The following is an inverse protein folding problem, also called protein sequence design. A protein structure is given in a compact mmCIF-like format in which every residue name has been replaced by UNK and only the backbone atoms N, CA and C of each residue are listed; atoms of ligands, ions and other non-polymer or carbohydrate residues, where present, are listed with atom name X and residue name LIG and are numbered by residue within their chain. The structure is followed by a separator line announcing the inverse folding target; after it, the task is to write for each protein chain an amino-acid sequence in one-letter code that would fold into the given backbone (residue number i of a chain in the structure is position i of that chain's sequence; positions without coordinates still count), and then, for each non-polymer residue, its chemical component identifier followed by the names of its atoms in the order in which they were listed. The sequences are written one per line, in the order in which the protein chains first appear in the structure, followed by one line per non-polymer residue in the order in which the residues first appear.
data_IF_839385867725
#
_entry.id   IF_839385867725
#
_cell.length_a   1.000
_cell.length_b   1.000
_cell.length_c   1.000
_cell.angle_alpha   90.00
_cell.angle_beta   90.00
_cell.angle_gamma   90.00
#
_symmetry.space_group_name_H-M   'P 1'
#
loop_
_entity.id
_entity.type
_entity.pdbx_description
1 polymer ?
#
# COMPACT_ATOMS: atom_id res chain seq x y z
N UNK A 1 0.71 -6.87 10.48
CA UNK A 1 -1.07 -7.04 10.16
C UNK A 1 -1.38 -5.23 10.40
N UNK A 2 -1.64 -4.95 9.40
CA UNK A 2 -2.38 -3.53 9.32
C UNK A 2 -3.84 -3.61 9.95
N UNK A 3 -4.21 -2.51 11.21
CA UNK A 3 -5.33 -2.76 11.68
C UNK A 3 -5.85 -1.46 11.53
N UNK A 4 -5.11 -0.31 11.46
CA UNK A 4 -5.29 1.20 11.51
C UNK A 4 -4.95 2.30 10.34
N UNK A 5 -5.80 3.27 10.00
CA UNK A 5 -5.06 3.73 9.20
C UNK A 5 -3.90 4.29 9.23
N UNK A 6 -3.17 4.65 10.24
CA UNK A 6 -2.27 5.09 10.52
C UNK A 6 -0.84 4.02 10.76
N UNK A 7 -1.36 2.57 10.32
CA UNK A 7 -0.19 1.52 9.67
C UNK A 7 0.11 1.99 8.94
N UNK A 8 -1.09 2.33 7.95
CA UNK A 8 -0.37 2.66 6.14
C UNK A 8 0.48 3.67 6.38
N UNK A 9 0.33 4.68 6.81
CA UNK A 9 1.65 5.81 6.63
C UNK A 9 2.55 5.21 7.28
N UNK A 10 3.08 4.76 8.84
CA UNK A 10 3.62 3.72 9.06
C UNK A 10 4.52 2.99 8.19
N UNK A 11 3.70 2.02 7.92
CA UNK A 11 4.74 1.04 7.09
C UNK A 11 5.50 1.88 5.70
N UNK A 12 4.54 2.51 4.99
CA UNK A 12 5.02 3.82 4.02
C UNK A 12 6.43 4.10 4.05
N UNK A 13 6.52 4.84 5.41
CA UNK A 13 7.48 5.16 5.78
C UNK A 13 8.73 4.29 6.33
N UNK A 14 8.66 3.34 7.17
CA UNK A 14 9.43 2.55 7.41
C UNK A 14 9.59 1.80 6.26
N UNK A 15 9.09 1.07 5.07
CA UNK A 15 9.00 0.34 4.35
C UNK A 15 10.17 0.75 2.92
N UNK A 16 9.58 2.35 2.65
CA UNK A 16 9.71 2.62 1.50
C UNK A 16 10.84 3.97 1.75
N UNK A 17 10.73 4.37 3.00
CA UNK A 17 11.20 5.64 3.18
C UNK A 17 10.78 6.58 2.98
N UNK A 18 9.23 6.78 2.79
CA UNK A 18 8.36 7.93 2.22
C UNK A 18 8.71 8.79 3.50
N UNK A 19 8.31 10.14 3.10
CA UNK A 19 7.97 11.29 4.07
C UNK A 19 6.64 10.82 5.30
N UNK A 20 6.25 11.19 6.20
CA UNK A 20 5.35 11.07 6.58
C UNK A 20 4.13 11.87 5.96
N UNK A 21 4.40 13.05 5.43
CA UNK A 21 3.31 13.75 4.21
C UNK A 21 3.32 13.06 3.26
N UNK A 22 4.19 12.55 2.22
CA UNK A 22 3.71 11.49 1.17
C UNK A 22 2.96 10.39 1.45
N UNK A 23 3.54 9.72 2.90
CA UNK A 23 2.56 8.63 3.69
C UNK A 23 1.29 8.56 3.36
N UNK A 24 1.00 9.83 3.84
CA UNK A 24 -0.34 10.16 4.07
C UNK A 24 -1.27 10.33 3.16
N UNK A 25 -0.64 11.22 1.81
CA UNK A 25 -1.13 11.20 0.62
C UNK A 25 -1.22 9.94 -0.04
N UNK A 26 -0.11 9.01 0.38
CA UNK A 26 -0.96 7.45 -0.22
C UNK A 26 -2.08 6.75 0.53
N UNK A 27 -2.08 7.30 2.03
CA UNK A 27 -3.64 6.85 2.62
C UNK A 27 -4.48 7.65 2.07
N UNK A 28 -4.51 9.09 1.60
CA UNK A 28 -5.49 9.32 1.16
C UNK A 28 -6.12 8.87 -0.38
N UNK A 29 -4.91 8.94 -1.06
CA UNK A 29 -5.30 8.33 -2.85
C UNK A 29 -5.92 6.64 -2.40
N UNK A 30 -5.55 6.36 -1.89
CA UNK A 30 -6.04 4.72 -1.39
C UNK A 30 -7.57 4.67 -1.36
N UNK A 31 -7.51 5.73 -0.21
CA UNK A 31 -9.23 5.79 -0.08
C UNK A 31 -10.57 6.50 -0.85
N UNK A 32 -10.17 6.45 -2.04
CA UNK A 32 -10.42 6.88 -3.39
C UNK A 32 -11.67 8.40 -3.11
N UNK A 33 -10.73 9.19 -2.39
CA UNK A 33 -11.21 10.37 -1.85
C UNK A 33 -10.57 11.41 -2.62
N UNK A 34 -9.42 10.97 -3.47
CA UNK A 34 -8.44 12.21 -3.73
C UNK A 34 -8.61 12.72 -4.87
N UNK A 35 -8.89 13.93 -4.96
CA UNK A 35 -8.90 14.90 -6.54
C UNK A 35 -8.08 14.22 -7.08
N UNK A 36 -6.60 14.46 -6.81
CA UNK A 36 -4.93 14.21 -7.63
C UNK A 36 -4.52 12.78 -7.73
N UNK A 37 -4.88 12.04 -8.75
CA UNK A 37 -4.60 10.85 -9.52
C UNK A 37 -2.80 10.73 -9.57
N UNK A 38 -2.53 11.97 -10.71
CA UNK A 38 -1.17 12.87 -10.78
C UNK A 38 0.15 12.05 -9.55
N UNK A 39 -0.37 12.76 -8.68
CA UNK A 39 0.45 13.00 -7.25
C UNK A 39 0.17 11.63 -6.54
N UNK A 40 -0.90 10.75 -6.56
CA UNK A 40 -0.89 9.11 -6.01
C UNK A 40 0.40 8.51 -6.62
N UNK A 41 0.31 8.39 -8.07
CA UNK A 41 0.69 8.07 -9.28
C UNK A 41 2.09 8.45 -9.02
N UNK A 42 2.65 9.17 -8.52
CA UNK A 42 3.90 9.66 -8.20
C UNK A 42 4.67 9.04 -7.22
N UNK A 43 3.93 8.84 -5.93
CA UNK A 43 4.06 8.43 -4.70
C UNK A 43 4.37 7.63 -5.15
N UNK A 44 3.41 6.32 -5.71
CA UNK A 44 3.41 4.78 -5.76
C UNK A 44 4.43 4.64 -6.89
N UNK A 45 5.39 5.53 -7.59
CA UNK A 45 6.88 5.34 -8.25
C UNK A 45 7.62 5.81 -6.99
N UNK A 46 7.64 6.43 -6.75
CA UNK A 46 8.66 7.00 -5.64
C UNK A 46 8.57 5.24 -4.40
N UNK A 47 7.65 4.97 -3.72
CA UNK A 47 7.63 3.86 -2.98
C UNK A 47 8.81 2.62 -3.68
N UNK A 48 7.86 2.12 -5.14
CA UNK A 48 8.52 1.09 -5.58
C UNK A 48 10.25 1.82 -6.41
N UNK A 49 10.94 3.10 -5.98
CA UNK A 49 11.81 3.34 -6.37
C UNK A 49 12.84 3.23 -5.08
N UNK A 50 12.15 3.91 -4.06
CA UNK A 50 12.69 3.78 -2.88
C UNK A 50 12.97 2.57 -2.12
N UNK A 51 11.96 1.17 -2.70
CA UNK A 51 12.06 -0.15 -2.03
C UNK A 51 13.28 -0.49 -2.91
N UNK A 52 13.31 -0.29 -4.23
CA UNK A 52 14.23 -1.29 -5.13
C UNK A 52 16.10 -0.06 -4.58
N UNK A 53 15.85 0.94 -4.50
CA UNK A 53 16.85 1.29 -3.80
C UNK A 53 17.52 0.99 -2.63
N UNK A 54 16.63 0.40 -1.87
CA UNK A 54 16.83 -0.38 -0.68
C UNK A 54 17.15 -2.08 -0.75
N UNK A 55 17.13 -2.15 -1.70
CA UNK A 55 17.43 -3.66 -2.35
C UNK A 55 15.87 -4.72 -1.54
N UNK A 56 15.44 -4.03 -1.38
CA UNK A 56 14.13 -4.97 -0.77
C UNK A 56 14.24 -5.83 -2.65
N UNK A 57 13.65 -7.46 -2.52
CA UNK A 57 13.24 -8.04 -3.40
C UNK A 57 12.07 -7.58 -4.09
N UNK A 58 11.95 -7.81 -4.97
CA UNK A 58 10.53 -7.23 -5.85
C UNK A 58 9.32 -7.80 -5.39
N UNK A 59 9.30 -9.49 -5.06
CA UNK A 59 8.21 -9.98 -4.71
C UNK A 59 7.81 -9.49 -3.31
N UNK A 60 8.78 -9.18 -2.47
CA UNK A 60 8.20 -8.79 -0.78
C UNK A 60 7.82 -7.18 -0.78
N UNK A 61 8.27 -6.30 -1.60
CA UNK A 61 7.78 -4.97 -2.01
C UNK A 61 6.34 -4.86 -3.24
N UNK A 62 6.21 -6.24 -3.60
CA UNK A 62 5.04 -5.99 -4.39
C UNK A 62 3.79 -6.21 -3.58
N UNK A 63 4.41 -8.14 -2.77
CA UNK A 63 2.96 -8.13 -1.50
C UNK A 63 3.03 -7.01 -0.25
N UNK A 64 3.80 -6.12 0.03
CA UNK A 64 3.70 -5.20 0.77
C UNK A 64 2.44 -4.26 0.32
N UNK A 65 2.84 -4.10 -1.11
CA UNK A 65 2.03 -2.81 -1.63
C UNK A 65 0.41 -3.63 -1.60
N UNK A 66 0.64 -4.91 -1.99
CA UNK A 66 -0.90 -5.91 -2.44
C UNK A 66 -1.71 -5.71 -0.76
N UNK A 67 -1.11 -5.40 0.22
CA UNK A 67 -1.69 -5.27 1.61
C UNK A 67 -2.05 -4.12 1.60
N UNK A 68 -1.37 -2.63 1.35
CA UNK A 68 -1.90 -1.82 1.38
C UNK A 68 -2.88 -1.10 0.78
N UNK A 69 -2.81 -1.41 -0.28
CA UNK A 69 -3.89 -1.43 -1.59
C UNK A 69 -5.40 -2.29 -0.65
N UNK A 70 -5.00 -3.35 -0.14
CA UNK A 70 -6.28 -3.94 0.06
C UNK A 70 -6.88 -3.35 1.19
N UNK A 71 -6.04 -2.60 2.23
CA UNK A 71 -6.78 -2.09 3.37
C UNK A 71 -7.10 -0.97 3.09
N UNK A 72 -6.64 -0.25 1.91
CA UNK A 72 -7.37 1.10 1.15
C UNK A 72 -8.61 0.51 0.67
N UNK A 73 -8.77 -0.40 0.13
CA UNK A 73 -10.21 -0.82 -0.75
C UNK A 73 -11.37 -1.59 0.36
N UNK A 74 -10.50 -1.70 1.27
CA UNK A 74 -11.42 -2.34 2.41
C UNK A 74 -12.32 -1.08 3.52
N UNK A 75 -11.22 -0.72 3.64
CA UNK A 75 -11.92 0.97 4.59
C UNK A 75 -13.31 1.50 3.27
N UNK A 76 -13.72 1.02 2.32
CA UNK A 76 -14.76 1.65 2.12
C UNK A 76 -15.52 0.90 0.59
N UNK A 77 -15.49 -0.30 0.81
CA UNK A 77 -16.39 -1.33 -0.69
C UNK A 77 -16.64 -2.49 0.43
N UNK A 78 -18.00 -2.30 0.44
CA UNK A 78 -19.33 -3.10 0.60
C UNK A 78 -19.60 -3.63 -0.94
N UNK A 79 -19.11 -3.53 -1.41
CA UNK A 79 -19.67 -3.65 -3.00
C UNK A 79 -18.98 -4.31 -4.40
N UNK A 80 -18.35 -5.78 -4.45
CA UNK A 80 -18.13 -6.74 -5.65
C UNK A 80 -16.56 -6.54 -5.70
N UNK A 81 -16.14 -7.20 -4.92
CA UNK A 81 -15.31 -8.11 -5.36
C UNK A 81 -14.12 -9.02 -4.48
N UNK A 82 -14.76 -9.70 -3.80
CA UNK A 82 -14.08 -10.88 -3.41
C UNK A 82 -13.35 -11.83 -4.18
N UNK A 83 -12.29 -11.93 -4.20
CA UNK A 83 -10.86 -12.09 -4.75
C UNK A 83 -9.24 -11.53 -4.94
N UNK A 84 -8.71 -11.75 -3.58
CA UNK A 84 -7.63 -12.85 -3.47
C UNK A 84 -7.47 -13.15 -2.31
N UNK A 85 -7.76 -13.86 -1.43
CA UNK A 85 -6.61 -14.01 -0.08
C UNK A 85 -6.89 -15.50 0.16
N UNK A 86 -7.14 -16.09 -0.82
CA UNK A 86 -6.86 -17.85 -0.09
C UNK A 86 -5.36 -18.07 -1.20
N UNK A 87 -4.40 -19.11 -0.90
CA UNK A 87 -3.29 -19.45 -1.01
C UNK A 87 -1.71 -18.44 -0.73
N UNK A 88 -2.18 -18.97 0.70
CA UNK A 88 -0.09 -19.13 1.25
C UNK A 88 -0.11 -20.23 1.92
N UNK A 89 -1.20 -20.52 2.87
CA UNK A 89 -1.34 -20.81 4.04
C UNK A 89 -1.78 -22.90 3.81
N UNK A 90 -1.70 -23.14 2.92
CA UNK A 90 -1.86 -24.97 2.64
C UNK A 90 -0.69 -25.39 1.73
N UNK A 91 0.72 -25.58 2.65
CA UNK A 91 1.76 -26.67 2.27
C UNK A 91 2.56 -26.91 2.95
N UNK A 92 2.33 -27.02 4.53
CA UNK A 92 3.07 -27.82 5.33
C UNK A 92 2.13 -28.98 5.73
#
# INVERSE_FOLDING_TARGET
IMVYQEDVIKVAHAFAHLTLGEADVLRRGMSGKYRSRAEFQAIKTKFFKNCADLQHGQDITEEVWRQIESFAGYAFAKGHSASYAVESYQAL
#
